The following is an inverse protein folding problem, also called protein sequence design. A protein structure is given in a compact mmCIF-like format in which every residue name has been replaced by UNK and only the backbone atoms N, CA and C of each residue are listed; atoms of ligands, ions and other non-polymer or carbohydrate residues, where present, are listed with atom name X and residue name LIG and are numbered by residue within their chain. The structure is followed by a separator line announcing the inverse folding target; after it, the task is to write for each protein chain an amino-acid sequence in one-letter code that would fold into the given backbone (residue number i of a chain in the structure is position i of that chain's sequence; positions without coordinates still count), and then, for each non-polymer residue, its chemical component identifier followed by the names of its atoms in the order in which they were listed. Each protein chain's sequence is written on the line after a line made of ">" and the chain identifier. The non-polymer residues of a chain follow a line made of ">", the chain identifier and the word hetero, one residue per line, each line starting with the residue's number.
data_IF_287243273929
#
_entry.id   IF_287243273929
#
_cell.length_a   1.000
_cell.length_b   1.000
_cell.length_c   1.000
_cell.angle_alpha   90.00
_cell.angle_beta   90.00
_cell.angle_gamma   90.00
#
_symmetry.space_group_name_H-M   'P 1'
#
loop_
_entity.id
_entity.type
_entity.pdbx_description
1 polymer ?
#
# COMPACT_ATOMS: atom_id res chain seq x y z
N UNK A 1 9.24 6.92 1.27
CA UNK A 1 8.25 6.58 2.01
C UNK A 1 8.11 7.03 3.87
N UNK A 2 9.17 6.73 4.48
CA UNK A 2 9.61 6.74 5.39
C UNK A 2 9.69 8.27 5.76
N UNK A 3 10.61 9.15 5.37
CA UNK A 3 10.89 10.74 5.53
C UNK A 3 9.77 11.74 4.78
N UNK A 4 8.58 10.94 4.96
CA UNK A 4 8.08 11.85 4.10
C UNK A 4 8.24 12.84 2.59
N UNK A 5 8.87 12.38 2.01
CA UNK A 5 9.54 13.07 0.71
C UNK A 5 9.17 12.34 -0.99
N UNK A 6 7.79 13.51 -0.83
CA UNK A 6 6.51 12.89 -1.51
C UNK A 6 7.21 13.18 -2.95
N UNK A 7 7.78 14.03 -3.28
CA UNK A 7 8.21 14.61 -4.53
C UNK A 7 9.42 13.06 -4.85
N UNK A 8 10.21 12.79 -4.16
CA UNK A 8 10.95 11.63 -4.65
C UNK A 8 10.10 10.77 -4.73
N UNK A 9 9.48 10.34 -4.09
CA UNK A 9 8.53 9.00 -4.43
C UNK A 9 7.70 9.18 -5.37
N UNK A 10 7.05 10.16 -5.74
CA UNK A 10 6.33 10.78 -7.33
C UNK A 10 7.25 10.63 -8.66
N UNK A 11 8.68 11.43 -8.44
CA UNK A 11 9.30 11.35 -9.55
C UNK A 11 9.76 10.12 -9.79
N UNK A 12 9.48 8.56 -9.27
CA UNK A 12 10.27 7.33 -9.06
C UNK A 12 8.98 6.51 -9.99
N UNK A 13 7.77 7.14 -9.97
CA UNK A 13 6.53 6.81 -11.27
C UNK A 13 6.66 7.46 -12.51
N UNK A 14 6.47 6.79 -13.76
CA UNK A 14 5.95 7.48 -14.90
C UNK A 14 4.55 8.47 -14.29
N UNK A 15 4.88 9.29 -15.53
CA UNK A 15 3.78 10.45 -15.31
C UNK A 15 2.71 10.18 -15.14
N UNK A 16 1.96 8.72 -16.21
CA UNK A 16 0.56 8.16 -15.26
C UNK A 16 0.66 7.19 -14.98
N UNK A 17 1.85 6.63 -14.10
CA UNK A 17 2.25 4.88 -13.54
C UNK A 17 0.85 5.11 -12.44
N UNK A 18 0.92 4.46 -11.80
CA UNK A 18 0.32 4.08 -10.64
C UNK A 18 0.41 3.49 -9.25
N UNK A 19 -0.12 3.85 -7.97
CA UNK A 19 0.36 3.10 -6.69
C UNK A 19 -0.48 2.35 -6.54
N UNK A 20 -0.72 1.24 -6.04
CA UNK A 20 -2.21 0.53 -5.41
C UNK A 20 -1.74 0.07 -4.72
N UNK A 21 -2.28 0.92 -3.61
CA UNK A 21 -1.73 0.59 -2.07
C UNK A 21 -3.49 -0.02 -1.76
N UNK A 22 -2.99 -1.24 -1.13
CA UNK A 22 -4.27 -2.22 -0.25
C UNK A 22 -5.05 -1.46 0.10
N UNK A 23 -4.67 -0.42 1.36
CA UNK A 23 -5.73 -0.41 2.29
C UNK A 23 -6.28 0.99 1.65
N UNK A 24 -5.75 2.28 1.03
CA UNK A 24 -6.21 3.64 1.25
C UNK A 24 -7.15 3.28 -0.83
N UNK A 25 -6.51 2.82 -1.63
CA UNK A 25 -6.45 2.27 -3.46
C UNK A 25 -5.54 2.67 -3.81
N UNK A 26 -5.98 3.42 -5.41
CA UNK A 26 -5.59 3.15 -6.33
C UNK A 26 -5.27 5.12 -6.62
N UNK A 27 -4.06 5.15 -6.45
CA UNK A 27 -3.38 6.72 -6.92
C UNK A 27 -2.27 6.83 -8.02
N UNK A 28 -3.47 7.36 -9.37
CA UNK A 28 -2.85 7.16 -10.55
C UNK A 28 -2.01 8.89 -10.42
N UNK A 29 -1.39 9.08 -11.03
CA UNK A 29 -0.37 9.69 -11.69
C UNK A 29 0.96 10.76 -10.24
N UNK A 30 1.45 11.68 -10.56
CA UNK A 30 2.73 11.79 -9.84
C UNK A 30 2.29 12.83 -8.74
N UNK A 31 1.21 13.41 -8.85
CA UNK A 31 0.54 14.54 -8.02
C UNK A 31 -0.49 13.60 -7.50
N UNK A 32 -0.83 12.67 -7.69
CA UNK A 32 -1.84 11.64 -6.48
C UNK A 32 -0.81 10.79 -5.84
N UNK A 33 0.06 10.17 -5.90
CA UNK A 33 1.19 9.20 -5.45
C UNK A 33 1.70 10.44 -4.08
N UNK A 34 1.62 11.59 -4.42
CA UNK A 34 2.90 12.78 -3.93
C UNK A 34 1.54 12.63 -3.02
N UNK A 35 0.24 13.38 -2.82
CA UNK A 35 -0.86 13.40 -1.83
C UNK A 35 -1.22 12.01 -1.01
N UNK A 36 -1.37 11.26 -1.88
CA UNK A 36 -1.14 9.69 -0.74
C UNK A 36 -0.21 10.06 0.23
N UNK A 37 1.41 10.33 -0.16
CA UNK A 37 2.20 9.83 1.23
C UNK A 37 1.61 11.03 2.34
N UNK A 38 1.67 12.64 1.86
CA UNK A 38 1.36 13.28 2.55
C UNK A 38 -0.41 13.15 3.42
N UNK A 39 -1.31 13.00 2.56
CA UNK A 39 -2.42 13.38 3.13
C UNK A 39 -3.42 11.74 3.84
N UNK A 40 -2.41 10.65 3.21
CA UNK A 40 -3.24 9.86 4.07
C UNK A 40 -1.97 8.85 4.45
N UNK A 41 -0.51 9.08 4.19
CA UNK A 41 0.00 8.01 5.23
C UNK A 41 0.75 8.52 6.39
N UNK A 42 1.37 9.85 6.30
CA UNK A 42 1.42 11.06 7.13
C UNK A 42 0.43 11.20 7.95
N UNK A 43 -0.18 11.37 7.53
CA UNK A 43 -1.84 11.61 8.20
C UNK A 43 -2.55 10.40 9.10
N UNK A 44 -2.47 9.27 9.09
CA UNK A 44 -2.81 8.07 9.74
C UNK A 44 -1.12 7.66 10.47
N UNK A 45 -0.37 7.73 10.41
CA UNK A 45 0.89 6.88 10.66
C UNK A 45 1.83 7.73 10.75
N UNK A 46 3.05 7.21 11.75
CA UNK A 46 4.37 8.10 11.89
C UNK A 46 5.73 7.09 12.59
N UNK A 47 7.02 7.38 12.61
CA UNK A 47 7.85 6.60 12.99
C UNK A 47 7.64 5.45 12.16
N UNK A 48 8.06 5.59 10.35
CA UNK A 48 7.62 4.97 9.35
C UNK A 48 9.16 3.83 9.44
N UNK A 49 8.99 2.75 9.31
CA UNK A 49 10.22 1.47 9.33
C UNK A 49 9.65 0.50 8.10
N UNK A 50 10.23 0.68 6.64
CA UNK A 50 10.47 0.37 5.66
C UNK A 50 11.31 -0.57 5.31
N UNK A 51 11.84 -2.32 5.42
CA UNK A 51 13.02 -2.70 4.79
C UNK A 51 12.59 -3.55 4.16
N UNK A 52 13.07 -3.52 2.84
CA UNK A 52 12.62 -4.33 1.62
C UNK A 52 14.38 -5.46 1.42
N UNK A 53 13.94 -6.46 1.29
CA UNK A 53 14.99 -8.07 1.38
C UNK A 53 14.66 -8.70 0.40
N UNK A 54 15.39 -9.81 -0.06
CA UNK A 54 14.61 -10.67 -1.24
C UNK A 54 14.12 -9.92 -2.67
N UNK A 55 14.80 -9.23 -3.08
CA UNK A 55 14.41 -9.00 -4.61
C UNK A 55 15.01 -9.51 -5.59
N UNK A 56 13.94 -9.80 -6.66
CA UNK A 56 13.86 -10.43 -8.20
C UNK A 56 13.30 -9.56 -8.83
N UNK A 57 14.26 -9.61 -9.91
CA UNK A 57 13.51 -8.80 -11.21
C UNK A 57 13.78 -9.41 -12.69
N UNK A 58 12.93 -9.97 -13.25
CA UNK A 58 12.85 -10.48 -14.94
C UNK A 58 12.21 -9.27 -15.83
N UNK A 59 13.05 -9.21 -16.51
CA UNK A 59 12.54 -8.14 -17.75
C UNK A 59 12.61 -6.61 -17.09
N UNK A 60 10.55 -6.30 -17.14
CA UNK A 60 10.11 -4.81 -16.65
C UNK A 60 9.41 -5.70 -15.07
N UNK A 61 9.03 -6.57 -14.74
CA UNK A 61 9.20 -7.06 -13.33
C UNK A 61 9.34 -7.35 -12.41
N UNK A 62 9.96 -6.85 -10.86
CA UNK A 62 10.14 -6.60 -10.02
C UNK A 62 9.11 -6.77 -8.91
N UNK A 63 10.31 -8.08 -7.92
CA UNK A 63 9.24 -8.44 -6.92
C UNK A 63 10.14 -8.10 -5.66
N UNK A 64 9.60 -7.82 -4.58
CA UNK A 64 10.51 -7.67 -3.38
C UNK A 64 9.76 -7.97 -1.87
N UNK A 65 10.30 -8.57 -1.32
CA UNK A 65 9.75 -8.87 0.36
C UNK A 65 9.79 -7.51 1.05
N UNK A 66 8.88 -6.97 1.62
CA UNK A 66 9.29 -6.43 2.95
C UNK A 66 8.88 -6.65 4.34
N UNK A 67 9.18 -5.74 5.23
CA UNK A 67 8.97 -5.44 6.62
C UNK A 67 8.01 -4.00 6.64
N UNK A 68 7.00 -3.51 6.88
CA UNK A 68 6.87 -2.28 6.75
C UNK A 68 6.11 -2.01 8.86
N UNK A 69 6.44 -1.12 9.12
CA UNK A 69 5.91 -0.74 10.42
C UNK A 69 5.56 0.65 10.27
N UNK A 70 4.81 0.93 11.26
CA UNK A 70 4.25 2.29 11.79
C UNK A 70 3.97 2.84 13.14
N UNK A 71 4.02 3.68 13.64
CA UNK A 71 2.81 4.12 14.85
C UNK A 71 1.24 4.86 14.38
N UNK A 72 0.57 4.65 14.79
CA UNK A 72 -0.68 4.86 14.55
C UNK A 72 -0.84 6.49 15.15
N UNK A 73 -1.50 6.82 14.21
CA UNK A 73 -1.93 8.59 14.45
C UNK A 73 -3.40 8.83 14.51
N UNK A 74 -3.97 7.79 13.80
CA UNK A 74 -5.50 7.24 13.94
C UNK A 74 -6.18 7.67 15.28
N UNK A 75 -7.23 9.18 15.88
CA UNK A 75 -7.78 8.69 17.20
C UNK A 75 -7.71 7.82 17.81
N UNK A 76 -8.69 7.17 17.15
CA UNK A 76 -9.30 5.35 17.77
C UNK A 76 -7.90 4.38 18.24
N UNK A 77 -6.93 4.47 17.60
CA UNK A 77 -6.22 3.25 17.57
C UNK A 77 -4.63 4.22 17.55
N UNK A 78 -4.45 5.46 18.46
CA UNK A 78 -3.19 6.39 18.53
C UNK A 78 -2.33 5.94 19.07
N UNK A 79 -0.49 5.83 19.20
CA UNK A 79 0.29 5.23 19.39
C UNK A 79 0.25 3.48 19.57
N UNK A 80 -0.44 3.00 18.94
CA UNK A 80 -0.43 1.58 18.79
C UNK A 80 0.62 1.30 17.93
N UNK A 81 1.25 0.44 17.87
CA UNK A 81 2.24 0.16 16.40
C UNK A 81 1.86 -1.53 15.87
N UNK A 82 1.75 -0.94 14.66
CA UNK A 82 1.93 -1.89 13.46
C UNK A 82 2.92 -2.43 12.72
N UNK A 83 3.08 -3.67 12.63
CA UNK A 83 4.40 -4.66 12.28
C UNK A 83 3.38 -5.70 10.95
N UNK A 84 3.77 -5.01 9.58
CA UNK A 84 3.37 -5.96 8.53
C UNK A 84 4.26 -5.92 7.59
N UNK A 85 4.71 -7.98 6.97
CA UNK A 85 4.97 -8.34 6.28
C UNK A 85 4.16 -8.06 4.68
N UNK A 86 4.93 -8.15 3.88
CA UNK A 86 4.62 -8.07 2.42
C UNK A 86 5.11 -8.47 0.97
N UNK A 87 4.73 -8.15 0.00
CA UNK A 87 5.69 -8.27 -0.95
C UNK A 87 5.02 -7.07 -1.87
N UNK A 88 5.68 -6.22 -2.50
CA UNK A 88 5.65 -5.34 -3.19
C UNK A 88 6.23 -6.00 -4.84
N UNK A 89 5.36 -5.90 -5.68
CA UNK A 89 5.37 -5.89 -6.76
C UNK A 89 5.05 -4.53 -7.92
N UNK A 90 6.25 -4.52 -8.71
CA UNK A 90 6.93 -3.49 -9.90
C UNK A 90 6.50 -4.06 -11.03
N UNK A 91 6.05 -2.97 -11.82
CA UNK A 91 6.08 -2.92 -13.62
C UNK A 91 6.68 -1.81 -14.10
N UNK A 92 7.86 -1.94 -14.88
CA UNK A 92 9.02 -1.13 -14.88
C UNK A 92 8.38 -0.44 -16.45
N UNK A 93 8.12 0.79 -16.57
CA UNK A 93 8.45 1.61 -18.27
C UNK A 93 9.62 2.26 -18.14
N UNK A 94 10.75 2.12 -19.04
CA UNK A 94 11.35 3.16 -19.45
C UNK A 94 12.25 3.64 -18.15
N UNK A 95 12.65 2.92 -17.48
CA UNK A 95 13.59 3.34 -15.90
C UNK A 95 12.55 3.75 -14.90
N UNK A 96 10.96 4.21 -15.10
CA UNK A 96 10.30 4.75 -14.04
C UNK A 96 9.21 3.04 -13.77
N UNK A 97 8.74 3.44 -12.39
CA UNK A 97 7.51 2.36 -12.34
C UNK A 97 6.36 3.34 -13.15
N UNK A 98 5.86 1.83 -13.29
CA UNK A 98 4.68 2.22 -14.25
C UNK A 98 3.20 1.56 -13.07
N UNK A 99 3.34 0.62 -12.39
CA UNK A 99 2.65 -0.25 -11.66
C UNK A 99 3.25 -0.33 -10.53
N UNK A 100 2.97 0.10 -9.44
CA UNK A 100 3.32 -0.63 -8.26
C UNK A 100 1.72 -0.87 -7.30
N UNK A 101 2.22 -3.10 -7.07
CA UNK A 101 1.05 -3.11 -5.92
C UNK A 101 1.89 -4.08 -5.15
N UNK A 102 1.02 -4.50 -4.53
CA UNK A 102 1.38 -5.22 -3.04
C UNK A 102 0.67 -6.33 -2.29
N UNK A 103 0.91 -7.44 -2.19
CA UNK A 103 0.67 -8.25 -1.50
C UNK A 103 0.79 -8.37 -0.12
N UNK A 104 -0.23 -8.02 0.77
CA UNK A 104 -0.01 -7.85 2.33
C UNK A 104 -1.66 -8.05 3.13
N UNK A 105 -0.74 -8.49 4.61
CA UNK A 105 -2.34 -8.99 5.31
C UNK A 105 -2.82 -7.86 5.77
N UNK A 106 -3.78 -6.83 5.52
CA UNK A 106 -4.62 -5.98 6.12
C UNK A 106 -5.27 -5.95 7.50
N UNK A 107 -5.67 -7.79 7.69
CA UNK A 107 -6.17 -7.84 8.68
C UNK A 107 -5.54 -8.32 9.83
N UNK A 108 -4.09 -8.90 9.49
CA UNK A 108 -2.90 -8.46 10.72
C UNK A 108 -2.32 -6.92 11.25
N UNK A 109 -2.88 -6.21 10.42
CA UNK A 109 -2.59 -4.55 10.95
C UNK A 109 -4.38 -4.87 11.55
N UNK A 110 -5.39 -5.05 11.15
CA UNK A 110 -6.37 -4.19 12.09
C UNK A 110 -6.21 -5.26 13.53
N UNK A 111 -6.05 -6.24 13.55
CA UNK A 111 -5.88 -6.67 14.70
C UNK A 111 -4.46 -5.90 15.50
N UNK A 112 -3.59 -5.71 15.13
CA UNK A 112 -2.63 -5.04 15.96
C UNK A 112 -3.25 -3.82 16.42
N UNK A 113 -4.12 -3.12 15.56
CA UNK A 113 -5.05 -2.01 15.74
C UNK A 113 -5.90 -2.03 17.09
N UNK A 114 -5.89 -3.23 17.28
CA UNK A 114 -7.47 -3.64 18.43
C UNK A 114 -8.77 -2.86 17.11
N UNK A 115 -9.02 -3.00 16.24
CA UNK A 115 -10.23 -3.09 15.35
C UNK A 115 -11.31 -3.99 15.71
N UNK A 116 -12.33 -3.77 16.01
CA UNK A 116 -13.42 -4.31 16.06
C UNK A 116 -14.23 -5.38 15.06
N UNK A 117 -14.16 -6.51 15.47
CA UNK A 117 -14.33 -7.40 14.35
C UNK A 117 -15.75 -7.23 13.49
N UNK A 118 -16.50 -6.69 13.90
CA UNK A 118 -17.43 -5.79 12.91
C UNK A 118 -17.47 -4.90 12.22
N UNK A 119 -16.20 -3.95 13.05
CA UNK A 119 -15.78 -3.07 11.58
C UNK A 119 -14.85 -3.63 10.96
N UNK A 120 -13.84 -4.86 11.13
CA UNK A 120 -12.87 -4.99 10.41
C UNK A 120 -13.90 -5.79 9.22
N UNK A 121 -14.67 -6.58 9.43
CA UNK A 121 -15.95 -7.04 8.31
C UNK A 121 -16.53 -5.84 7.53
N UNK A 122 -16.77 -4.93 7.83
CA UNK A 122 -17.06 -3.97 6.81
C UNK A 122 -16.20 -3.04 5.89
N UNK A 123 -14.54 -3.28 6.44
CA UNK A 123 -13.27 -2.93 5.96
C UNK A 123 -13.28 -3.94 5.05
N UNK A 124 -13.09 -5.54 5.29
CA UNK A 124 -12.73 -6.30 4.30
C UNK A 124 -13.76 -6.52 3.16
N UNK A 125 -15.10 -6.38 3.42
CA UNK A 125 -16.27 -6.15 2.31
C UNK A 125 -16.18 -5.12 1.45
N UNK A 126 -15.52 -4.01 2.00
CA UNK A 126 -15.02 -2.87 0.59
C UNK A 126 -14.08 -2.95 0.22
N UNK A 127 -12.63 -4.27 0.70
CA UNK A 127 -11.95 -4.28 -0.30
C UNK A 127 -11.84 -5.49 -1.19
N UNK A 128 -13.19 -5.74 -0.59
CA UNK A 128 -13.35 -7.84 -1.65
C UNK A 128 -14.09 -6.98 -2.60
N UNK A 129 -15.51 -6.03 -2.91
CA UNK A 129 -15.58 -4.83 -3.64
C UNK A 129 -15.02 -4.71 -4.71
N UNK A 130 -13.64 -3.77 -3.69
CA UNK A 130 -12.99 -3.00 -4.94
C UNK A 130 -11.93 -4.50 -5.73
N UNK A 131 -11.22 -4.78 -5.03
CA UNK A 131 -10.83 -6.18 -5.94
C UNK A 131 -11.19 -6.83 -7.10
N UNK A 132 -12.99 -7.21 -6.80
CA UNK A 132 -13.49 -7.43 -8.54
C UNK A 132 -13.76 -6.65 -9.19
N UNK A 133 -13.79 -5.01 -8.64
CA UNK A 133 -13.41 -3.65 -9.80
C UNK A 133 -12.25 -4.04 -10.60
N UNK A 134 -11.50 -3.99 -9.99
CA UNK A 134 -9.75 -3.80 -10.38
C UNK A 134 -9.46 -5.10 -10.91
N UNK A 135 -10.08 -6.20 -11.31
CA UNK A 135 -9.82 -7.05 -11.62
C UNK A 135 -11.08 -8.38 -11.63
N UNK A 136 -11.67 -8.04 -13.05
CA UNK A 136 -13.04 -8.83 -13.39
C UNK A 136 -12.88 -10.22 -13.19
N UNK A 137 -12.14 -10.91 -13.85
CA UNK A 137 -11.80 -12.05 -13.80
C UNK A 137 -11.78 -12.87 -12.22
N UNK A 138 -11.72 -11.79 -11.08
CA UNK A 138 -12.25 -12.73 -9.68
C UNK A 138 -13.56 -12.97 -10.04
N UNK A 139 -14.37 -12.45 -10.14
CA UNK A 139 -15.98 -11.89 -10.56
C UNK A 139 -16.17 -13.56 -11.24
N UNK A 140 -15.42 -14.34 -11.76
CA UNK A 140 -16.03 -15.26 -12.18
C UNK A 140 -14.94 -16.51 -11.46
N UNK A 141 -14.28 -16.32 -9.93
CA UNK A 141 -14.54 -17.66 -9.52
C UNK A 141 -15.55 -17.29 -8.74
N UNK A 142 -16.58 -18.56 -8.97
CA UNK A 142 -17.42 -18.99 -7.91
C UNK A 142 -17.74 -20.23 -7.16
#
# INVERSE_FOLDING_TARGET
>A
VCQNDRESLANLFSKDGCYHDYIYGNFRGRKNISIMLSDYFHRDGGDFFWEMYDHALENNLGYVKYRFSFISKIPDYKGRKVVIPGIGCFEFENEFIKNYSEAVNGGLAMVQLGVNPLKMEKVFLKWLKRSFNDDPNLSEIK
#
